data_IF_434101012411
#
_entry.id   IF_434101012411
#
_cell.length_a   1.000
_cell.length_b   1.000
_cell.length_c   1.000
_cell.angle_alpha   90.00
_cell.angle_beta   90.00
_cell.angle_gamma   90.00
#
_symmetry.space_group_name_H-M   'P 1'
#
loop_
_entity.id
_entity.type
_entity.pdbx_description
1 polymer ?
#
# COMPACT_ATOMS: atom_id res chain seq x y z
N UNK A 1 14.85 -5.07 -39.19
CA UNK A 1 13.69 -4.87 -38.85
C UNK A 1 13.05 -5.98 -39.24
N UNK A 2 12.92 -6.96 -39.23
CA UNK A 2 11.87 -8.35 -39.54
C UNK A 2 10.83 -8.36 -38.38
N UNK A 3 9.41 -8.48 -39.24
CA UNK A 3 8.24 -8.37 -38.51
C UNK A 3 7.82 -9.77 -38.79
N UNK A 4 8.29 -10.54 -38.08
CA UNK A 4 7.18 -11.75 -37.43
C UNK A 4 5.86 -12.02 -37.38
N UNK A 5 5.20 -12.20 -38.10
CA UNK A 5 3.25 -12.49 -38.64
C UNK A 5 3.49 -13.76 -37.92
N UNK A 6 2.63 -13.42 -36.86
CA UNK A 6 2.60 -14.94 -35.96
C UNK A 6 1.21 -14.96 -37.32
N UNK A 7 1.12 -16.05 -37.63
CA UNK A 7 -0.17 -16.65 -38.45
C UNK A 7 -0.99 -17.39 -37.60
N UNK A 8 -1.67 -17.08 -36.86
CA UNK A 8 -2.90 -17.98 -35.53
C UNK A 8 -3.58 -18.56 -36.66
N UNK A 9 -3.72 -19.58 -36.97
CA UNK A 9 -3.89 -20.67 -37.61
C UNK A 9 -6.08 -20.27 -37.87
N UNK A 10 -6.78 -19.46 -38.24
CA UNK A 10 -7.70 -19.30 -38.14
C UNK A 10 -8.84 -20.93 -38.32
N UNK A 11 -8.32 -21.88 -38.60
CA UNK A 11 -9.00 -23.58 -38.45
C UNK A 11 -9.03 -23.90 -37.04
N UNK A 12 -8.24 -22.95 -36.06
CA UNK A 12 -8.31 -23.72 -34.60
C UNK A 12 -9.78 -23.15 -33.82
N UNK A 13 -10.06 -21.81 -34.57
CA UNK A 13 -11.49 -21.09 -33.90
C UNK A 13 -12.64 -21.94 -34.33
N UNK A 14 -12.77 -22.70 -35.60
CA UNK A 14 -13.90 -22.86 -36.13
C UNK A 14 -14.39 -23.90 -35.71
N UNK A 15 -13.88 -25.01 -34.94
CA UNK A 15 -14.00 -26.10 -34.39
C UNK A 15 -14.76 -26.35 -32.61
N UNK A 16 -14.25 -25.09 -31.61
CA UNK A 16 -14.84 -24.12 -30.35
C UNK A 16 -16.43 -23.67 -31.22
N UNK A 17 -16.83 -23.01 -32.13
CA UNK A 17 -17.56 -22.10 -32.01
C UNK A 17 -19.22 -23.38 -32.40
N UNK A 18 -19.29 -24.67 -32.92
CA UNK A 18 -20.07 -24.99 -33.26
C UNK A 18 -20.72 -25.78 -32.10
N UNK A 19 -19.76 -26.17 -30.82
CA UNK A 19 -20.06 -26.94 -29.80
C UNK A 19 -20.10 -25.67 -28.27
N UNK A 20 -19.21 -24.75 -28.85
CA UNK A 20 -19.29 -23.84 -27.43
C UNK A 20 -21.21 -22.89 -27.55
N UNK A 21 -21.36 -22.52 -28.88
CA UNK A 21 -22.32 -21.76 -28.75
C UNK A 21 -23.62 -22.08 -27.04
N UNK A 22 -23.54 -23.74 -27.22
CA UNK A 22 -24.78 -24.25 -26.19
C UNK A 22 -24.16 -24.27 -24.89
N UNK A 23 -23.10 -24.08 -24.16
CA UNK A 23 -22.38 -24.36 -23.59
C UNK A 23 -22.38 -23.00 -23.01
N UNK A 24 -21.72 -22.16 -23.68
CA UNK A 24 -21.90 -20.35 -23.31
C UNK A 24 -23.02 -19.63 -23.33
N UNK A 25 -24.46 -20.41 -23.85
CA UNK A 25 -26.03 -19.95 -23.32
C UNK A 25 -26.31 -20.39 -22.18
N UNK A 26 -25.63 -21.92 -21.85
CA UNK A 26 -26.06 -22.26 -20.82
C UNK A 26 -25.57 -21.58 -19.58
N UNK A 27 -24.38 -21.04 -19.41
CA UNK A 27 -23.28 -19.78 -18.70
C UNK A 27 -23.98 -18.87 -18.61
N UNK A 28 -24.66 -18.29 -19.58
CA UNK A 28 -25.30 -16.92 -19.58
C UNK A 28 -26.47 -17.00 -18.83
N UNK A 29 -27.30 -18.06 -19.57
CA UNK A 29 -28.59 -18.86 -18.30
C UNK A 29 -27.99 -18.43 -16.89
N UNK A 30 -27.56 -19.40 -16.70
CA UNK A 30 -27.34 -19.40 -14.89
C UNK A 30 -26.64 -18.25 -14.12
N UNK A 31 -25.71 -17.11 -15.02
CA UNK A 31 -25.68 -15.58 -14.89
C UNK A 31 -26.69 -14.83 -14.86
N UNK A 32 -27.92 -14.94 -15.61
CA UNK A 32 -28.87 -14.34 -15.62
C UNK A 32 -29.52 -14.79 -14.37
N UNK A 33 -29.76 -16.17 -14.05
CA UNK A 33 -30.60 -16.43 -13.03
C UNK A 33 -29.45 -15.96 -11.29
N UNK A 34 -28.39 -16.10 -11.73
CA UNK A 34 -27.63 -15.27 -10.66
C UNK A 34 -28.17 -14.00 -10.17
N UNK A 35 -28.07 -13.13 -11.47
CA UNK A 35 -28.44 -11.72 -11.24
C UNK A 35 -30.20 -11.15 -10.78
N UNK A 36 -30.39 -12.63 -10.67
CA UNK A 36 -31.75 -12.41 -10.02
C UNK A 36 -32.72 -11.36 -11.21
N UNK A 37 -32.20 -11.20 -12.95
CA UNK A 37 -33.32 -10.85 -13.58
C UNK A 37 -33.84 -12.19 -14.14
N UNK A 38 -35.02 -12.19 -14.06
CA UNK A 38 -35.87 -13.29 -14.68
C UNK A 38 -35.17 -13.38 -16.40
N UNK A 39 -34.72 -14.33 -16.76
CA UNK A 39 -33.83 -14.31 -17.65
C UNK A 39 -34.29 -13.13 -19.02
N UNK A 40 -34.21 -12.42 -19.06
CA UNK A 40 -34.78 -11.21 -20.87
C UNK A 40 -33.86 -12.11 -21.74
N UNK A 41 -34.75 -12.85 -22.55
CA UNK A 41 -33.69 -12.96 -23.93
C UNK A 41 -32.69 -12.29 -24.22
N UNK A 42 -32.53 -11.27 -24.41
CA UNK A 42 -31.97 -10.48 -24.59
C UNK A 42 -30.04 -9.81 -23.60
N UNK A 43 -30.63 -9.97 -22.39
CA UNK A 43 -29.33 -10.17 -21.19
C UNK A 43 -28.90 -11.45 -22.15
N UNK A 44 -29.49 -12.71 -21.81
CA UNK A 44 -29.05 -13.85 -21.66
C UNK A 44 -27.67 -13.54 -23.75
N UNK A 45 -28.03 -13.81 -24.31
CA UNK A 45 -27.83 -13.24 -25.13
C UNK A 45 -26.49 -12.21 -25.52
N UNK A 46 -26.85 -11.03 -24.84
CA UNK A 46 -25.84 -9.98 -24.33
C UNK A 46 -24.61 -10.67 -24.03
N UNK A 47 -25.24 -11.48 -22.93
CA UNK A 47 -23.71 -12.18 -21.99
C UNK A 47 -23.37 -13.42 -22.89
N UNK A 48 -24.12 -14.02 -23.93
CA UNK A 48 -23.38 -15.22 -24.24
C UNK A 48 -22.62 -14.72 -25.57
N UNK A 49 -22.55 -13.28 -26.20
CA UNK A 49 -21.46 -12.61 -27.10
C UNK A 49 -20.23 -12.07 -26.17
N UNK A 50 -20.66 -11.61 -25.00
CA UNK A 50 -19.36 -11.50 -24.38
C UNK A 50 -18.74 -12.63 -23.59
N UNK A 51 -18.97 -13.76 -23.27
CA UNK A 51 -19.08 -14.87 -22.62
C UNK A 51 -17.64 -16.04 -24.25
N UNK A 52 -18.61 -15.47 -25.13
CA UNK A 52 -17.34 -15.79 -26.25
C UNK A 52 -16.54 -14.84 -26.55
N UNK A 53 -16.59 -13.71 -26.55
CA UNK A 53 -15.44 -13.00 -26.80
C UNK A 53 -14.38 -12.77 -25.26
N UNK A 54 -14.80 -13.26 -24.20
CA UNK A 54 -13.63 -13.57 -23.42
C UNK A 54 -13.01 -15.18 -23.75
N UNK A 55 -13.88 -15.91 -24.29
CA UNK A 55 -13.15 -17.30 -24.44
C UNK A 55 -12.59 -16.87 -25.47
N UNK A 56 -12.65 -16.39 -26.09
CA UNK A 56 -11.69 -15.97 -27.82
C UNK A 56 -10.30 -15.43 -26.91
N UNK A 57 -10.67 -14.22 -26.28
CA UNK A 57 -9.26 -13.84 -25.42
C UNK A 57 -8.56 -14.63 -24.25
N UNK A 58 -9.37 -14.90 -23.60
CA UNK A 58 -8.87 -15.78 -22.48
C UNK A 58 -8.61 -17.07 -22.51
N UNK A 59 -8.89 -17.69 -23.75
CA UNK A 59 -9.03 -19.63 -24.14
C UNK A 59 -10.52 -19.84 -23.43
N UNK A 60 -11.11 -21.33 -23.96
CA UNK A 60 -11.80 -21.53 -23.57
C UNK A 60 -12.00 -22.07 -21.60
N UNK A 61 -10.54 -22.02 -20.92
CA UNK A 61 -10.24 -22.57 -19.83
C UNK A 61 -11.66 -21.27 -19.00
N UNK A 62 -11.73 -20.03 -19.38
CA UNK A 62 -12.25 -19.28 -19.06
C UNK A 62 -13.45 -19.36 -18.40
N UNK A 63 -14.28 -19.89 -19.17
CA UNK A 63 -15.57 -20.41 -18.96
C UNK A 63 -15.69 -21.30 -17.87
N UNK A 64 -15.03 -22.08 -17.72
CA UNK A 64 -15.22 -23.50 -16.63
C UNK A 64 -14.94 -22.69 -15.58
N UNK A 65 -14.19 -21.56 -15.24
CA UNK A 65 -13.56 -20.71 -14.59
C UNK A 65 -15.21 -19.68 -14.14
N UNK A 66 -15.70 -19.31 -14.91
CA UNK A 66 -16.72 -18.18 -14.93
C UNK A 66 -18.09 -19.25 -14.17
N UNK A 67 -18.38 -19.95 -15.02
CA UNK A 67 -19.36 -21.45 -14.41
C UNK A 67 -19.34 -21.74 -13.34
N UNK A 68 -17.84 -21.91 -12.90
CA UNK A 68 -17.90 -22.06 -11.31
C UNK A 68 -18.05 -21.39 -10.09
N UNK A 69 -17.11 -19.93 -10.55
CA UNK A 69 -16.78 -18.69 -9.66
C UNK A 69 -18.40 -17.36 -10.21
N UNK A 70 -19.25 -17.87 -11.01
CA UNK A 70 -20.16 -17.01 -11.35
C UNK A 70 -20.09 -15.34 -11.92
N UNK A 71 -21.13 -14.62 -11.22
CA UNK A 71 -21.00 -13.47 -11.76
C UNK A 71 -19.55 -12.22 -11.26
N UNK A 72 -18.71 -13.00 -10.44
CA UNK A 72 -17.52 -12.63 -10.05
C UNK A 72 -17.04 -12.69 -10.81
N UNK A 73 -16.64 -13.57 -11.42
CA UNK A 73 -15.16 -14.26 -12.37
C UNK A 73 -15.60 -13.62 -13.80
N UNK A 74 -17.23 -13.96 -13.93
CA UNK A 74 -17.37 -13.17 -15.56
C UNK A 74 -17.06 -11.47 -15.51
N UNK A 75 -17.32 -10.96 -14.48
CA UNK A 75 -16.99 -9.45 -14.14
C UNK A 75 -15.64 -9.30 -14.21
N UNK A 76 -14.12 -9.78 -13.26
CA UNK A 76 -13.29 -9.69 -13.72
C UNK A 76 -12.96 -9.94 -14.72
N UNK A 77 -13.16 -11.11 -16.10
CA UNK A 77 -12.50 -11.68 -17.18
C UNK A 77 -13.04 -10.53 -18.14
N UNK A 78 -14.36 -10.11 -17.72
CA UNK A 78 -14.70 -8.71 -18.45
C UNK A 78 -14.36 -7.70 -18.33
N UNK A 79 -13.18 -7.13 -17.32
CA UNK A 79 -12.10 -5.96 -17.04
C UNK A 79 -10.93 -6.17 -16.80
N UNK A 80 -10.64 -7.56 -16.90
CA UNK A 80 -9.20 -8.03 -17.01
C UNK A 80 -8.40 -7.27 -18.49
N UNK A 81 -9.26 -7.19 -19.55
CA UNK A 81 -8.76 -6.95 -20.81
C UNK A 81 -7.90 -7.60 -21.28
N UNK A 82 -7.34 -7.69 -22.43
CA UNK A 82 -6.83 -8.42 -24.12
C UNK A 82 -5.92 -10.13 -23.25
N UNK A 83 -4.92 -9.44 -22.59
CA UNK A 83 -3.51 -9.62 -22.45
C UNK A 83 -3.41 -10.51 -21.04
N UNK A 84 -4.92 -10.39 -20.42
CA UNK A 84 -5.30 -10.89 -19.02
C UNK A 84 -6.17 -12.17 -18.82
N UNK A 85 -6.13 -12.70 -19.68
CA UNK A 85 -6.72 -14.28 -19.50
C UNK A 85 -6.00 -15.29 -18.90
N UNK A 86 -4.88 -15.15 -19.84
CA UNK A 86 -3.78 -16.68 -18.94
C UNK A 86 -3.88 -16.12 -17.70
N UNK A 87 -3.15 -15.53 -17.13
CA UNK A 87 -2.28 -15.30 -16.05
C UNK A 87 -3.65 -15.31 -15.26
N UNK A 88 -4.60 -14.76 -15.33
CA UNK A 88 -5.54 -14.68 -14.60
C UNK A 88 -6.30 -16.42 -13.98
N UNK A 89 -6.66 -17.15 -15.17
CA UNK A 89 -6.68 -18.42 -14.87
C UNK A 89 -6.10 -19.59 -14.49
N UNK A 90 -4.67 -19.26 -14.84
CA UNK A 90 -3.58 -19.46 -13.79
C UNK A 90 -3.86 -19.66 -12.13
N UNK A 91 -3.93 -17.89 -11.64
CA UNK A 91 -3.96 -17.50 -10.60
C UNK A 91 -5.08 -18.04 -10.12
N UNK A 92 -6.42 -18.16 -10.77
CA UNK A 92 -7.74 -18.53 -10.16
C UNK A 92 -7.45 -20.40 -9.84
N UNK A 93 -6.83 -21.09 -10.66
CA UNK A 93 -6.34 -22.52 -10.49
C UNK A 93 -5.60 -22.67 -8.96
N UNK A 94 -4.88 -22.05 -8.38
CA UNK A 94 -3.92 -21.91 -7.86
C UNK A 94 -4.59 -21.39 -6.61
N UNK A 95 -5.14 -19.99 -6.99
CA UNK A 95 -5.20 -19.60 -5.24
C UNK A 95 -6.59 -19.30 -5.33
N UNK A 96 -7.65 -19.84 -6.33
CA UNK A 96 -8.97 -19.64 -6.26
C UNK A 96 -10.03 -18.45 -5.76
N UNK A 97 -10.50 -18.35 -4.80
CA UNK A 97 -11.39 -17.33 -4.67
C UNK A 97 -10.06 -15.82 -4.50
N UNK A 98 -9.10 -16.31 -3.98
CA UNK A 98 -8.18 -15.02 -3.89
C UNK A 98 -7.89 -14.15 -4.82
N UNK A 99 -7.70 -15.06 -6.14
CA UNK A 99 -7.20 -14.65 -6.82
C UNK A 99 -8.45 -13.65 -7.85
N UNK A 100 -9.56 -14.16 -7.61
CA UNK A 100 -11.32 -13.20 -8.14
C UNK A 100 -10.73 -12.01 -7.24
N UNK A 101 -11.07 -12.21 -5.77
CA UNK A 101 -10.85 -11.18 -5.03
C UNK A 101 -9.97 -9.96 -5.31
N UNK A 102 -8.31 -10.62 -5.73
CA UNK A 102 -7.30 -9.68 -5.94
C UNK A 102 -7.86 -9.23 -7.22
N UNK A 103 -8.31 -9.72 -8.10
CA UNK A 103 -8.35 -9.48 -9.41
C UNK A 103 -9.46 -8.30 -9.59
N UNK A 104 -10.19 -7.96 -8.53
CA UNK A 104 -11.20 -6.98 -8.48
C UNK A 104 -10.65 -5.50 -8.59
N UNK A 105 -9.27 -5.30 -7.85
CA UNK A 105 -8.52 -3.94 -7.98
C UNK A 105 -7.94 -4.20 -9.33
N UNK A 106 -7.60 -2.36 -9.19
CA UNK A 106 -6.99 -2.37 -10.80
C UNK A 106 -5.23 -2.71 -9.90
N UNK A 107 -5.53 -1.75 -8.99
CA UNK A 107 -3.84 -2.70 -8.16
C UNK A 107 -3.45 -4.24 -7.98
N UNK A 108 -4.42 -4.85 -7.75
CA UNK A 108 -4.31 -6.43 -7.63
C UNK A 108 -3.99 -6.59 -9.11
N UNK A 109 -4.88 -6.53 -10.25
CA UNK A 109 -4.45 -6.71 -11.53
C UNK A 109 -3.05 -6.95 -12.13
N UNK A 110 -2.32 -5.51 -11.37
CA UNK A 110 -0.82 -4.99 -11.97
C UNK A 110 0.11 -6.31 -11.28
N UNK A 111 -0.39 -6.34 -10.13
CA UNK A 111 -0.01 -7.96 -9.19
C UNK A 111 0.26 -9.62 -10.21
N UNK A 112 -0.93 -9.20 -10.66
CA UNK A 112 -1.72 -10.90 -11.62
C UNK A 112 -0.72 -10.43 -12.66
N UNK A 113 -0.78 -9.56 -13.47
CA UNK A 113 0.63 -9.15 -14.88
C UNK A 113 1.71 -9.05 -14.42
N UNK A 114 2.07 -9.12 -13.56
CA UNK A 114 3.66 -9.36 -13.34
C UNK A 114 3.82 -10.85 -13.08
N UNK A 115 3.45 -12.26 -13.15
CA UNK A 115 3.05 -13.64 -12.95
C UNK A 115 4.08 -13.66 -11.68
N UNK A 116 4.39 -12.39 -10.90
CA UNK A 116 4.66 -13.35 -10.04
C UNK A 116 4.14 -14.30 -8.76
N UNK A 117 4.36 -15.81 -8.46
CA UNK A 117 3.60 -16.27 -7.74
C UNK A 117 3.82 -15.69 -6.09
N UNK A 118 5.24 -15.63 -5.24
CA UNK A 118 5.25 -14.55 -4.43
C UNK A 118 4.59 -13.05 -4.15
N UNK A 119 4.45 -12.34 -5.08
CA UNK A 119 3.84 -11.48 -5.15
C UNK A 119 2.02 -11.56 -4.92
N UNK A 120 1.38 -12.47 -5.54
CA UNK A 120 -0.23 -13.03 -5.81
C UNK A 120 0.05 -13.71 -4.28
N UNK A 121 0.57 -13.97 -3.68
CA UNK A 121 0.42 -14.97 -2.71
C UNK A 121 1.21 -14.07 -1.10
N UNK A 122 1.76 -12.76 -1.43
CA UNK A 122 1.29 -11.66 -0.17
C UNK A 122 0.09 -10.97 -0.13
N UNK A 123 -0.37 -10.83 -1.56
CA UNK A 123 -1.58 -9.92 -1.80
C UNK A 123 -2.77 -10.62 -1.49
N UNK A 124 -2.62 -12.05 -1.62
CA UNK A 124 -3.70 -13.10 -0.86
C UNK A 124 -3.72 -13.10 1.05
N UNK A 125 -2.61 -13.02 1.44
CA UNK A 125 -2.21 -12.62 2.63
C UNK A 125 -2.63 -11.85 3.50
N UNK A 126 -2.16 -10.63 2.67
CA UNK A 126 -1.83 -9.46 3.34
C UNK A 126 -3.61 -7.99 2.77
N UNK A 127 -4.03 -8.50 1.93
CA UNK A 127 -4.88 -7.68 1.04
C UNK A 127 -4.09 -7.02 0.29
N UNK A 128 -5.10 -6.50 -0.37
CA UNK A 128 -4.45 -5.38 -1.69
C UNK A 128 -3.89 -4.11 -1.37
N UNK A 129 -3.84 -3.67 0.03
CA UNK A 129 -2.96 -2.75 0.68
C UNK A 129 -1.83 -2.54 0.37
N UNK A 130 -1.20 -4.37 0.73
CA UNK A 130 0.42 -3.92 0.43
C UNK A 130 0.61 -4.39 -1.30
N UNK A 131 -0.42 -3.59 -2.19
CA UNK A 131 0.27 -3.55 -3.46
C UNK A 131 1.15 -2.41 -3.83
N UNK A 132 0.80 -1.05 -2.93
CA UNK A 132 1.88 0.16 -3.06
C UNK A 132 3.06 -0.72 -2.67
N UNK A 133 3.09 -0.86 -1.55
CA UNK A 133 4.42 -1.88 -0.97
C UNK A 133 5.51 -2.63 -1.77
N UNK A 134 4.89 -3.44 -2.61
CA UNK A 134 5.25 -4.78 -3.29
C UNK A 134 6.07 -3.42 -4.89
N UNK A 135 5.13 -2.83 -5.41
CA UNK A 135 5.12 -1.53 -6.81
C UNK A 135 6.60 -0.85 -6.44
N UNK A 136 6.67 -0.34 -5.14
CA UNK A 136 7.78 0.48 -4.51
C UNK A 136 9.07 -0.23 -4.16
N UNK A 137 8.48 -0.94 -3.54
CA UNK A 137 10.17 -1.96 -3.34
C UNK A 137 10.79 -3.49 -3.60
N UNK A 138 9.57 -3.56 -4.52
CA UNK A 138 10.06 -4.80 -5.71
C UNK A 138 10.30 -6.34 -4.73
N UNK A 139 10.88 -7.08 -5.14
CA UNK A 139 11.29 -8.07 -4.82
C UNK A 139 11.77 -8.39 -3.11
N UNK A 140 12.13 -6.96 -2.94
CA UNK A 140 12.25 -7.14 -1.38
C UNK A 140 11.16 -6.93 -0.06
N UNK A 141 10.04 -6.24 -0.88
CA UNK A 141 8.67 -5.67 -0.32
C UNK A 141 8.18 -7.08 -0.12
N UNK A 142 8.23 -8.10 -1.58
CA UNK A 142 6.90 -9.52 -1.58
C UNK A 142 7.75 -10.39 -0.69
N UNK A 143 9.62 -10.54 -0.58
CA UNK A 143 10.17 -11.28 0.56
C UNK A 143 9.78 -10.74 1.96
N UNK A 144 9.98 -9.53 2.17
CA UNK A 144 9.22 -9.31 3.38
C UNK A 144 7.57 -9.88 3.52
N UNK A 145 6.83 -9.69 2.87
CA UNK A 145 5.31 -9.68 2.97
C UNK A 145 5.01 -11.21 3.32
N UNK A 146 5.49 -12.18 1.97
CA UNK A 146 5.53 -13.61 2.55
C UNK A 146 5.86 -13.98 3.62
N UNK A 147 7.16 -13.74 4.42
CA UNK A 147 7.52 -14.05 5.53
C UNK A 147 6.65 -13.62 6.88
N UNK A 148 5.86 -12.48 6.31
CA UNK A 148 5.08 -12.19 7.53
C UNK A 148 3.66 -12.22 8.25
N UNK A 149 3.40 -12.61 9.13
CA UNK A 149 1.72 -12.97 9.66
C UNK A 149 1.08 -12.02 9.11
N UNK A 150 -0.22 -11.96 8.89
CA UNK A 150 -1.10 -10.82 8.49
C UNK A 150 -1.46 -9.58 9.71
N UNK A 151 -1.27 -10.20 10.84
CA UNK A 151 -1.24 -9.04 12.03
C UNK A 151 0.09 -8.16 11.64
N UNK A 152 1.34 -8.75 11.22
CA UNK A 152 2.53 -7.83 11.34
C UNK A 152 2.80 -7.26 9.93
N UNK A 153 2.26 -8.13 8.67
CA UNK A 153 1.60 -7.40 7.46
C UNK A 153 1.06 -5.85 7.70
N UNK A 154 0.04 -5.78 8.18
CA UNK A 154 -0.63 -4.56 8.57
C UNK A 154 -0.16 -3.76 9.65
N UNK A 155 0.78 -4.06 10.15
CA UNK A 155 1.91 -3.32 11.26
C UNK A 155 3.15 -2.62 10.36
N UNK A 156 3.82 -3.66 9.49
CA UNK A 156 4.31 -2.45 8.40
C UNK A 156 4.08 -1.83 7.78
N UNK A 157 2.56 -2.20 6.70
CA UNK A 157 1.93 -0.84 6.14
C UNK A 157 1.70 0.35 7.37
N UNK A 158 1.25 -0.15 8.42
CA UNK A 158 1.50 1.64 9.54
C UNK A 158 2.56 1.82 9.57
N UNK A 159 3.52 1.56 9.76
CA UNK A 159 4.85 2.03 9.58
C UNK A 159 5.27 2.92 8.55
N UNK A 160 4.83 2.21 7.09
CA UNK A 160 5.29 2.77 6.04
C UNK A 160 4.28 3.91 6.04
N UNK A 161 3.18 4.26 6.39
CA UNK A 161 2.16 5.00 6.27
C UNK A 161 2.38 6.41 6.83
N UNK A 162 2.53 5.93 8.17
CA UNK A 162 3.51 6.97 9.05
C UNK A 162 4.65 7.53 9.39
N UNK A 163 5.70 7.44 7.90
CA UNK A 163 6.40 7.18 7.25
C UNK A 163 7.58 7.10 8.61
N UNK A 164 7.44 6.27 9.61
CA UNK A 164 8.13 5.95 11.08
C UNK A 164 9.68 5.68 10.58
N UNK A 165 10.30 4.24 9.60
CA UNK A 165 10.97 4.92 8.96
C UNK A 165 11.76 5.47 7.84
N UNK A 166 13.02 6.16 7.64
CA UNK A 166 13.51 6.66 6.54
C UNK A 166 13.27 6.02 5.00
N UNK A 167 12.86 6.68 4.41
CA UNK A 167 12.44 5.83 2.95
C UNK A 167 13.95 5.24 2.36
N UNK A 168 15.07 5.84 2.46
CA UNK A 168 16.30 5.67 2.33
C UNK A 168 16.60 3.97 3.27
N UNK A 169 15.89 3.61 3.86
CA UNK A 169 16.59 2.63 4.91
C UNK A 169 15.34 1.74 4.80
N UNK A 170 14.13 1.95 4.26
CA UNK A 170 13.11 0.84 4.34
C UNK A 170 13.39 -0.44 3.76
N UNK A 171 14.23 -0.07 2.53
CA UNK A 171 14.82 -1.10 1.74
C UNK A 171 15.60 -2.28 2.75
N UNK A 172 16.41 -1.73 2.87
CA UNK A 172 17.46 -2.79 3.94
C UNK A 172 16.50 -3.06 4.77
N UNK A 173 15.75 -2.68 5.60
CA UNK A 173 14.52 -3.12 6.73
C UNK A 173 13.60 -4.17 6.18
N UNK A 174 12.87 -3.83 5.16
CA UNK A 174 12.79 -5.03 3.98
C UNK A 174 13.09 -6.32 3.96
N UNK A 175 14.80 -5.76 3.67
CA UNK A 175 15.46 -7.37 3.60
C UNK A 175 15.65 -8.10 4.62
N UNK A 176 15.70 -7.40 5.63
CA UNK A 176 15.97 -8.29 7.31
C UNK A 176 14.56 -9.13 7.32
N UNK A 177 13.46 -8.10 7.04
CA UNK A 177 12.31 -9.00 7.43
C UNK A 177 11.89 -9.98 6.75
N UNK A 178 12.44 -9.72 5.72
CA UNK A 178 12.53 -11.36 4.05
C UNK A 178 13.45 -12.37 4.57
N UNK A 179 14.41 -12.15 5.59
CA UNK A 179 15.50 -12.99 6.18
C UNK A 179 14.73 -13.23 7.75
N UNK A 180 14.43 -12.47 8.49
CA UNK A 180 14.02 -13.07 9.51
C UNK A 180 12.38 -13.02 10.22
N UNK A 181 11.73 -12.78 9.04
CA UNK A 181 10.31 -12.76 9.23
C UNK A 181 9.60 -12.20 10.28
N UNK A 182 8.57 -12.23 10.93
CA UNK A 182 7.79 -11.99 12.18
C UNK A 182 8.21 -11.25 13.33
N UNK A 183 10.03 -12.07 13.58
CA UNK A 183 10.70 -11.41 15.28
C UNK A 183 11.47 -10.03 14.91
N UNK A 184 11.97 -9.51 13.59
CA UNK A 184 12.35 -8.78 12.98
C UNK A 184 11.67 -7.50 12.80
N UNK A 185 10.17 -7.46 12.51
CA UNK A 185 9.40 -6.54 12.50
C UNK A 185 8.61 -6.46 13.54
N UNK A 186 8.59 -7.43 14.88
CA UNK A 186 8.41 -6.93 15.98
C UNK A 186 9.05 -6.67 16.65
N UNK A 187 10.64 -6.60 16.51
CA UNK A 187 11.89 -5.62 17.01
C UNK A 187 11.71 -4.01 16.41
N UNK A 188 11.39 -4.03 15.15
CA UNK A 188 11.39 -2.78 14.51
C UNK A 188 10.10 -1.69 14.85
N UNK A 189 9.02 -2.99 15.06
CA UNK A 189 7.48 -2.18 15.89
C UNK A 189 8.03 -1.68 16.82
N UNK A 190 7.93 -2.27 18.31
CA UNK A 190 9.02 -1.86 19.34
C UNK A 190 9.60 -0.84 19.65
N UNK A 191 10.44 -0.86 18.97
CA UNK A 191 11.27 0.22 18.81
C UNK A 191 11.47 1.21 17.72
N UNK A 192 10.19 1.56 17.18
CA UNK A 192 10.19 2.50 15.62
C UNK A 192 10.39 4.11 16.58
N UNK A 193 10.35 3.91 17.75
CA UNK A 193 10.44 5.29 18.16
C UNK A 193 12.09 6.06 18.29
N UNK A 194 13.05 4.81 18.44
CA UNK A 194 14.36 4.88 19.09
C UNK A 194 15.34 4.11 17.37
N UNK A 195 14.48 3.89 16.71
CA UNK A 195 15.16 3.15 15.18
C UNK A 195 14.84 4.36 14.55
N UNK A 196 14.40 5.67 14.81
CA UNK A 196 14.94 6.99 14.06
C UNK A 196 15.91 7.16 14.36
N UNK A 197 16.70 6.68 15.32
CA UNK A 197 18.13 7.02 15.51
C UNK A 197 18.85 6.24 14.60
N UNK A 198 19.55 6.81 13.19
CA UNK A 198 20.55 6.14 12.03
C UNK A 198 21.60 5.09 12.75
N UNK A 199 22.00 5.58 13.76
CA UNK A 199 23.22 4.55 14.38
C UNK A 199 22.44 2.87 14.98
N UNK A 200 21.66 3.31 15.56
CA UNK A 200 20.65 2.07 16.05
C UNK A 200 19.90 1.10 14.70
N UNK A 201 19.42 1.59 13.77
CA UNK A 201 18.39 0.89 12.67
C UNK A 201 20.05 0.56 11.68
N UNK A 202 21.06 1.18 11.47
CA UNK A 202 22.20 0.44 11.04
C UNK A 202 22.95 -0.68 11.57
N UNK A 203 23.08 -0.56 13.05
CA UNK A 203 23.55 -1.71 13.63
C UNK A 203 22.67 -2.77 13.22
N UNK A 204 21.42 -2.20 14.30
CA UNK A 204 20.25 -3.59 13.55
C UNK A 204 20.25 -4.45 12.26
N UNK A 205 20.32 -3.92 11.06
CA UNK A 205 20.77 -3.71 9.65
C UNK A 205 21.69 -4.87 9.66
N UNK A 206 22.83 -4.48 10.25
CA UNK A 206 24.18 -5.33 9.85
C UNK A 206 24.13 -6.13 10.47
N UNK A 207 23.83 -6.53 12.31
CA UNK A 207 23.96 -7.58 12.79
C UNK A 207 22.52 -7.95 13.66
N UNK A 208 21.64 -7.98 12.94
CA UNK A 208 19.88 -8.28 13.74
C UNK A 208 20.24 -9.28 14.88
N UNK A 209 20.80 -10.19 14.68
CA UNK A 209 20.74 -11.76 15.62
C UNK A 209 20.75 -11.40 17.06
N UNK A 210 21.56 -10.65 17.26
CA UNK A 210 22.04 -10.06 19.11
C UNK A 210 20.60 -9.69 19.49
N UNK A 211 19.85 -8.53 18.51
CA UNK A 211 18.50 -7.81 18.66
C UNK A 211 17.28 -8.38 18.84
N UNK A 212 17.57 -9.37 18.00
CA UNK A 212 16.20 -10.60 17.81
C UNK A 212 16.14 -11.69 18.90
N UNK A 213 17.13 -11.66 19.35
CA UNK A 213 17.50 -13.07 20.51
C UNK A 213 17.30 -12.60 22.03
N UNK A 214 17.11 -11.17 21.93
CA UNK A 214 16.90 -10.43 23.19
C UNK A 214 18.69 -10.43 23.94
N UNK A 215 19.65 -10.65 23.15
CA UNK A 215 21.14 -10.47 23.69
C UNK A 215 21.52 -8.72 23.85
N UNK A 216 20.92 -8.27 23.51
CA UNK A 216 21.30 -6.47 23.52
C UNK A 216 20.17 -5.86 23.25
N UNK A 217 20.29 -5.53 24.58
CA UNK A 217 18.94 -4.67 25.27
C UNK A 217 18.78 -2.95 24.46
N UNK A 218 18.32 -2.50 23.98
CA UNK A 218 18.33 -1.02 23.30
C UNK A 218 18.60 0.13 24.31
N UNK A 219 17.50 -0.21 25.65
CA UNK A 219 17.86 0.54 26.88
C UNK A 219 19.10 1.22 27.00
N UNK A 220 20.50 -0.08 26.84
CA UNK A 220 21.97 0.54 27.61
C UNK A 220 22.71 0.88 26.49
N UNK A 221 21.83 0.84 25.11
CA UNK A 221 22.97 1.41 23.93
C UNK A 221 23.03 3.07 23.42
N UNK A 222 22.09 3.31 24.05
CA UNK A 222 21.49 5.20 23.83
C UNK A 222 22.51 5.89 24.81
N UNK A 223 22.36 5.41 25.67
CA UNK A 223 23.59 6.00 26.90
C UNK A 223 24.99 6.03 26.49
N UNK A 224 25.56 4.80 25.75
CA UNK A 224 27.42 4.70 25.78
C UNK A 224 27.44 5.16 24.17
N UNK A 225 26.45 5.28 23.30
CA UNK A 225 26.67 5.93 21.46
C UNK A 225 26.61 7.03 21.78
N UNK A 226 25.71 7.83 22.90
CA UNK A 226 25.73 9.62 22.90
C UNK A 226 27.17 10.25 23.19
N UNK A 227 27.54 8.91 23.94
CA UNK A 227 28.97 9.56 24.59
C UNK A 227 30.48 9.42 23.78
N UNK A 228 30.86 8.64 23.10
CA UNK A 228 31.49 7.88 22.54
C UNK A 228 31.77 8.32 21.20
N UNK A 229 31.95 9.86 21.19
CA UNK A 229 32.57 10.59 19.80
C UNK A 229 34.53 9.62 19.69
N UNK A 230 34.27 9.10 18.56
CA UNK A 230 35.97 9.05 18.07
C UNK A 230 37.14 8.34 19.25
N UNK A 231 36.74 7.16 19.66
CA UNK A 231 38.10 6.83 20.59
C UNK A 231 39.00 6.43 19.93
N UNK A 232 39.03 6.36 18.47
CA UNK A 232 40.80 5.79 18.20
C UNK A 232 41.30 6.57 16.88
N UNK A 233 41.03 8.15 17.15
CA UNK A 233 41.66 9.25 16.57
C UNK A 233 41.90 10.31 17.40
N UNK A 234 42.75 10.53 17.51
CA UNK A 234 43.58 11.76 18.18
C UNK A 234 43.87 11.60 19.57
N UNK A 235 45.38 10.88 20.01
CA UNK A 235 45.62 10.98 21.51
C UNK A 235 45.63 12.63 22.23
N UNK A 236 45.80 12.74 22.98
CA UNK A 236 46.14 13.93 24.42
C UNK A 236 45.35 15.28 23.75
N UNK A 237 44.25 15.66 24.47
CA UNK A 237 43.93 16.69 24.47
C UNK A 237 42.77 17.73 24.36
N UNK A 238 41.71 17.18 24.36
CA UNK A 238 40.65 17.87 24.66
C UNK A 238 39.27 17.82 25.68
N UNK A 239 39.57 18.69 26.75
CA UNK A 239 39.03 19.14 27.52
C UNK A 239 37.45 18.65 27.92
N UNK A 240 37.54 18.90 29.22
CA UNK A 240 35.97 18.68 29.95
C UNK A 240 34.82 19.42 29.77
N UNK A 241 34.99 20.62 28.41
CA UNK A 241 33.87 21.37 28.25
C UNK A 241 32.71 21.13 27.44
N UNK A 242 32.37 19.98 26.85
CA UNK A 242 31.44 19.85 26.41
C UNK A 242 30.10 18.81 26.48
N UNK A 243 30.58 18.30 28.35
CA UNK A 243 28.95 17.89 28.99
C UNK A 243 28.09 19.07 29.42
N UNK A 244 28.78 20.42 29.25
CA UNK A 244 27.67 21.69 29.52
C UNK A 244 26.97 22.09 28.45
N UNK A 245 27.20 21.29 27.02
CA UNK A 245 26.48 22.38 25.62
C UNK A 245 25.39 21.56 25.28
N UNK A 246 25.02 20.33 25.87
CA UNK A 246 23.71 19.72 25.19
C UNK A 246 22.42 19.61 26.68
N UNK A 247 22.54 20.82 27.46
CA UNK A 247 21.67 21.02 28.33
C UNK A 247 21.16 22.41 27.86
N UNK A 248 22.43 23.35 27.01
CA UNK A 248 21.52 24.58 26.17
C UNK A 248 21.03 24.37 25.27
N UNK A 249 21.12 23.59 24.00
CA UNK A 249 20.43 23.17 23.10
C UNK A 249 18.80 22.83 23.30
N UNK A 250 18.18 22.29 24.63
CA UNK A 250 17.11 21.92 24.68
C UNK A 250 16.28 23.53 25.49
N UNK A 251 16.91 24.08 26.11
CA UNK A 251 16.44 25.39 26.68
C UNK A 251 15.99 26.51 25.36
N UNK A 252 16.96 26.57 24.26
CA UNK A 252 16.16 27.82 23.16
C UNK A 252 15.28 26.93 22.42
N UNK A 253 14.80 25.45 22.40
CA UNK A 253 13.61 25.42 21.52
C UNK A 253 12.27 25.44 22.12
N UNK A 254 12.40 25.38 23.91
CA UNK A 254 11.30 25.72 24.76
C UNK A 254 10.83 27.24 25.03
N UNK A 255 11.88 27.77 24.43
CA UNK A 255 11.65 29.17 24.38
C UNK A 255 11.50 29.67 23.53
N UNK A 256 11.84 29.19 22.31
CA UNK A 256 10.83 29.40 20.60
C UNK A 256 9.43 29.13 21.36
N UNK A 257 8.57 28.25 21.53
CA UNK A 257 7.39 27.55 21.51
C UNK A 257 6.70 28.38 22.49
N UNK A 258 7.47 28.78 23.64
CA UNK A 258 6.60 30.06 24.44
C UNK A 258 6.38 30.87 23.84
N UNK A 259 7.05 31.61 23.08
CA UNK A 259 7.13 32.96 22.36
C UNK A 259 5.96 32.86 21.46
N UNK A 260 5.96 31.62 20.56
CA UNK A 260 4.79 31.35 19.87
C UNK A 260 3.59 31.27 20.10
N UNK A 261 3.45 30.65 21.23
CA UNK A 261 2.15 30.46 22.03
C UNK A 261 1.67 32.17 22.67
N UNK A 262 2.38 32.96 22.63
CA UNK A 262 2.34 34.36 23.59
C UNK A 262 2.01 35.04 21.92
N UNK A 263 2.58 34.68 21.23
CA UNK A 263 2.13 35.20 19.28
C UNK A 263 1.00 35.01 19.40
N UNK A 264 0.55 33.77 19.55
CA UNK A 264 -0.65 33.43 18.87
C UNK A 264 -1.80 33.84 19.88
N UNK A 265 -1.54 33.98 21.10
CA UNK A 265 -2.41 34.91 21.95
C UNK A 265 -2.66 36.46 22.03
N UNK A 266 -1.44 36.51 21.67
CA UNK A 266 -1.71 38.34 21.26
C UNK A 266 -2.24 38.56 20.18
N UNK A 267 -2.19 37.76 19.15
CA UNK A 267 -2.95 37.46 17.72
C UNK A 267 -4.58 37.43 17.53
N UNK A 268 -4.52 36.80 18.32
CA UNK A 268 -6.13 36.76 18.69
C UNK A 268 -6.55 37.55 19.61
N UNK A 269 -5.93 38.16 20.53
CA UNK A 269 -6.86 39.49 20.87
C UNK A 269 -6.47 40.68 20.37
N UNK A 270 -5.87 40.86 19.75
CA UNK A 270 -6.13 42.16 18.69
C UNK A 270 -7.25 41.57 17.43
N UNK A 271 -7.37 40.57 16.87
CA UNK A 271 -8.64 40.22 16.39
C UNK A 271 -9.97 40.53 16.65
N UNK A 272 -10.25 40.40 17.83
CA UNK A 272 -11.25 40.60 18.98
C UNK A 272 -11.22 42.09 19.05
N UNK A 273 -10.85 42.66 19.15
CA UNK A 273 -10.55 44.32 18.92
C UNK A 273 -11.29 44.82 17.56
N UNK A 274 -10.87 44.29 16.54
CA UNK A 274 -11.26 44.71 15.25
C UNK A 274 -12.62 44.66 14.48
N UNK A 275 -13.37 43.28 15.53
CA UNK A 275 -14.79 42.63 14.52
C UNK A 275 -15.60 44.03 15.73
N UNK A 276 -15.49 44.10 16.47
CA UNK A 276 -16.43 45.37 17.66
C UNK A 276 -16.50 46.79 16.83
N UNK A 277 -15.10 47.21 16.64
CA UNK A 277 -14.80 48.82 15.71
C UNK A 277 -15.93 48.80 14.26
N UNK A 278 -15.67 47.22 13.51
CA UNK A 278 -16.50 46.97 12.71
C UNK A 278 -18.16 47.26 12.37
N UNK A 279 -18.87 46.25 13.81
CA UNK A 279 -19.80 46.43 14.04
C UNK A 279 -20.34 47.74 14.36
N UNK A 280 -19.79 48.55 14.85
CA UNK A 280 -20.57 50.18 15.18
C UNK A 280 -20.76 50.58 14.47
N UNK A 281 -19.53 50.33 13.09
CA UNK A 281 -20.08 51.32 11.90
C UNK A 281 -21.00 51.17 11.10
N UNK A 282 -21.97 50.07 10.97
CA UNK A 282 -22.51 49.54 10.41
C UNK A 282 -23.94 49.72 11.00
N UNK A 283 -24.12 50.09 11.86
CA UNK A 283 -24.77 50.62 12.89
C UNK A 283 -25.13 52.29 12.23
N UNK A 284 -24.03 52.83 12.71
CA UNK A 284 -24.34 54.58 12.22
C UNK A 284 -24.52 54.58 11.15
N UNK A 285 -24.31 53.69 9.94
CA UNK A 285 -24.29 54.25 8.42
C UNK A 285 -26.09 53.92 8.46
N UNK A 286 -26.83 52.96 8.79
CA UNK A 286 -28.58 52.58 8.71
C UNK A 286 -29.31 53.84 9.01
N UNK A 287 -28.96 54.79 9.98
CA UNK A 287 -29.86 56.04 10.04
C UNK A 287 -29.70 56.82 9.49
N UNK A 288 -28.64 57.45 8.11
CA UNK A 288 -28.58 58.49 7.70
C UNK A 288 -29.40 58.57 6.08
N UNK A 289 -30.07 57.43 5.82
CA UNK A 289 -30.79 56.90 4.71
C UNK A 289 -32.25 57.32 4.64
N UNK A 290 -32.58 57.93 5.73
CA UNK A 290 -34.02 58.16 6.45
C UNK A 290 -34.91 59.29 5.89
N UNK A 291 -33.90 60.31 5.95
CA UNK A 291 -34.35 61.49 6.10
C UNK A 291 -34.24 62.34 4.65
N UNK A 292 -34.43 61.94 3.34
CA UNK A 292 -34.88 62.43 2.29
C UNK A 292 -36.06 62.41 1.59
N UNK A 293 -37.36 62.38 2.32
CA UNK A 293 -38.32 62.72 1.10
C UNK A 293 -39.17 64.07 1.44
#
# INVERSE_FOLDING_TARGET
MACVAIGVTQSAMAGIVSSGGKAVREIAEALAEQAGKKASKEFVETTAVQLENIAGKCGGESLDVISKHGLVAFRVFKNAGDDAGEYLVKAIRIYGDDALRIAQSSAGRSVLRSGSDAAIRAVARHSDAVVPLIQRYGDDGVAALVKLSPANGRRLLQMVDANTLPASRLRDVLATIGKYGDKSLEFVWKHRKVLTSAALLTAFISDPEPYLNGFKDITLGVIDTAVSPVAEGVGNGISMGMVKIFESIRWNLWIGVLFAILGIRQYIRHRKKSKTVALSKEDSQSVNEGESI
#
